data_IF_191142881271
#
_entry.id   IF_191142881271
#
_cell.length_a   1.000
_cell.length_b   1.000
_cell.length_c   1.000
_cell.angle_alpha   90.00
_cell.angle_beta   90.00
_cell.angle_gamma   90.00
#
_symmetry.space_group_name_H-M   'P 1'
#
loop_
_entity.id
_entity.type
_entity.pdbx_description
1 polymer ?
#
# COMPACT_ATOMS: atom_id res chain seq x y z
N UNK A 1 20.66 -0.65 45.16
CA UNK A 1 19.44 -0.43 44.89
C UNK A 1 19.09 0.61 44.25
N UNK A 2 18.46 0.14 43.37
CA UNK A 2 18.24 1.00 41.83
C UNK A 2 16.27 1.06 42.11
N UNK A 3 15.44 2.20 42.66
CA UNK A 3 14.48 1.68 42.16
C UNK A 3 13.79 1.77 40.95
N UNK A 4 13.20 0.50 40.73
CA UNK A 4 12.50 0.99 39.66
C UNK A 4 10.86 1.26 39.38
N UNK A 5 11.01 2.62 38.93
CA UNK A 5 9.77 3.52 38.71
C UNK A 5 9.00 2.76 37.76
N UNK A 6 8.41 1.92 37.93
CA UNK A 6 7.47 1.64 37.08
C UNK A 6 6.02 3.00 36.73
N UNK A 7 6.15 3.79 36.09
CA UNK A 7 5.34 4.66 35.74
C UNK A 7 3.77 3.87 35.21
N UNK A 8 2.97 3.27 35.75
CA UNK A 8 1.46 2.68 35.98
C UNK A 8 0.73 3.92 35.23
N UNK A 9 1.33 4.28 33.83
CA UNK A 9 0.30 5.24 32.76
C UNK A 9 -0.86 4.71 33.11
N UNK A 10 -2.15 5.13 33.44
CA UNK A 10 -3.28 4.54 33.06
C UNK A 10 -3.69 4.64 31.82
N UNK A 11 -3.71 3.13 31.26
CA UNK A 11 -4.00 3.06 29.73
C UNK A 11 -5.23 3.24 29.61
N UNK A 12 -5.44 4.16 28.16
CA UNK A 12 -6.72 5.43 27.45
C UNK A 12 -7.19 4.12 26.81
N UNK A 13 -8.60 4.44 26.72
CA UNK A 13 -9.14 4.04 25.54
C UNK A 13 -8.67 3.19 24.70
N UNK A 14 -8.09 4.68 24.07
CA UNK A 14 -7.09 4.64 22.78
C UNK A 14 -6.03 3.49 22.34
N UNK A 15 -5.15 3.56 23.93
CA UNK A 15 -4.04 2.30 23.94
C UNK A 15 -4.41 0.91 23.79
N UNK A 16 -6.01 0.70 24.53
CA UNK A 16 -6.55 -0.55 24.45
C UNK A 16 -7.16 -0.62 22.91
N UNK A 17 -7.41 0.20 22.40
CA UNK A 17 -8.32 -0.30 20.79
C UNK A 17 -6.76 -0.42 20.16
N UNK A 18 -5.94 0.48 20.26
CA UNK A 18 -4.28 0.36 19.70
C UNK A 18 -3.88 -1.07 19.89
N UNK A 19 -3.82 -1.72 21.04
CA UNK A 19 -3.61 -3.31 21.31
C UNK A 19 -4.41 -4.25 20.58
N UNK A 20 -5.65 -3.95 20.90
CA UNK A 20 -6.13 -4.61 20.36
C UNK A 20 -6.23 -4.79 18.05
N UNK A 21 -5.98 -3.50 17.91
CA UNK A 21 -5.55 -3.78 16.50
C UNK A 21 -4.21 -4.26 15.80
N UNK A 22 -3.40 -4.40 16.82
CA UNK A 22 -2.02 -4.57 17.04
C UNK A 22 -1.89 -5.98 16.86
N UNK A 23 -2.66 -6.58 18.08
CA UNK A 23 -2.59 -8.19 18.00
C UNK A 23 -4.01 -8.73 16.87
N UNK A 24 -4.53 -8.16 16.48
CA UNK A 24 -5.14 -8.60 15.34
C UNK A 24 -4.22 -8.91 14.17
N UNK A 25 -3.99 -7.57 13.92
CA UNK A 25 -3.12 -7.61 12.61
C UNK A 25 -2.05 -8.48 12.41
N UNK A 26 -1.07 -8.63 13.76
CA UNK A 26 -0.13 -9.50 13.82
C UNK A 26 -0.78 -10.89 13.83
N UNK A 27 -1.45 -10.82 13.86
CA UNK A 27 -2.64 -12.49 13.61
C UNK A 27 -2.25 -13.21 12.35
N UNK A 28 -2.49 -11.91 11.51
CA UNK A 28 -2.96 -11.86 10.31
C UNK A 28 -1.90 -13.03 9.39
N UNK A 29 -2.29 -13.85 8.52
CA UNK A 29 -1.49 -15.01 7.95
C UNK A 29 -0.91 -14.10 6.88
N UNK A 30 0.32 -14.77 6.08
CA UNK A 30 0.82 -14.08 5.14
C UNK A 30 -0.22 -13.91 3.68
N UNK A 31 0.04 -12.85 3.07
CA UNK A 31 -0.71 -12.66 2.17
C UNK A 31 -1.26 -13.72 1.28
N UNK A 32 0.12 -14.34 1.27
CA UNK A 32 -0.55 -15.95 -0.42
C UNK A 32 -1.76 -16.38 0.51
N UNK A 33 -1.60 -16.91 2.02
CA UNK A 33 -2.13 -17.61 2.72
C UNK A 33 -3.39 -16.87 2.60
N UNK A 34 -3.94 -15.60 2.66
CA UNK A 34 -4.84 -14.97 3.43
C UNK A 34 -5.45 -14.98 1.67
N UNK A 35 -4.81 -14.86 1.02
CA UNK A 35 -5.87 -15.34 -0.45
C UNK A 35 -6.05 -16.53 -1.06
N UNK A 36 -5.56 -17.62 -0.06
CA UNK A 36 -5.67 -19.18 -0.06
C UNK A 36 -7.16 -19.02 0.15
N UNK A 37 -7.28 -18.47 1.79
CA UNK A 37 -8.20 -18.85 2.32
C UNK A 37 -9.58 -18.07 1.74
N UNK A 38 -9.03 -16.94 1.29
CA UNK A 38 -10.40 -16.26 0.52
C UNK A 38 -11.04 -17.19 0.00
N UNK A 39 -10.27 -17.61 -1.64
CA UNK A 39 -10.15 -18.82 -2.42
C UNK A 39 -11.76 -19.64 -1.93
N UNK A 40 -10.96 -20.18 -0.89
CA UNK A 40 -11.33 -21.43 -0.26
C UNK A 40 -12.98 -20.69 0.50
N UNK A 41 -12.96 -19.44 1.34
CA UNK A 41 -14.37 -19.29 1.61
C UNK A 41 -15.38 -18.89 -0.24
N UNK A 42 -14.84 -18.37 -0.76
CA UNK A 42 -15.80 -17.90 -2.17
C UNK A 42 -16.34 -19.40 -2.53
N UNK A 43 -15.41 -20.33 -2.99
CA UNK A 43 -15.57 -21.53 -3.00
C UNK A 43 -16.38 -22.09 -2.33
N UNK A 44 -16.68 -22.41 -1.27
CA UNK A 44 -17.55 -22.63 -0.12
C UNK A 44 -19.22 -22.10 -0.02
N UNK A 45 -19.17 -20.82 -0.29
CA UNK A 45 -19.99 -19.74 -0.60
C UNK A 45 -21.08 -20.51 -1.97
N UNK A 46 -19.83 -20.42 -2.88
CA UNK A 46 -20.70 -20.77 -3.98
C UNK A 46 -21.07 -21.89 -4.64
N UNK A 47 -20.32 -22.98 -3.60
CA UNK A 47 -21.10 -24.31 -3.42
C UNK A 47 -22.83 -24.34 -2.64
N UNK A 48 -22.84 -23.76 -1.63
CA UNK A 48 -24.02 -23.46 -0.66
C UNK A 48 -25.04 -22.56 -1.69
N UNK A 49 -24.67 -21.46 -2.61
CA UNK A 49 -25.72 -21.00 -3.47
C UNK A 49 -26.33 -21.69 -4.66
N UNK A 50 -25.15 -22.35 -5.36
CA UNK A 50 -25.28 -23.75 -6.41
C UNK A 50 -26.47 -24.85 -5.70
N UNK A 51 -26.43 -25.51 -4.71
CA UNK A 51 -27.11 -26.24 -3.88
C UNK A 51 -28.40 -25.64 -3.48
N UNK A 52 -28.45 -24.05 -3.14
CA UNK A 52 -29.37 -24.16 -2.89
C UNK A 52 -30.43 -23.34 -3.89
N UNK A 53 -30.22 -23.63 -5.08
CA UNK A 53 -30.20 -23.24 -6.37
C UNK A 53 -30.73 -21.41 -6.59
N UNK A 54 -29.72 -21.11 -6.03
CA UNK A 54 -29.55 -19.49 -6.00
C UNK A 54 -29.20 -19.14 -7.58
N UNK A 55 -30.03 -18.64 -8.52
CA UNK A 55 -29.64 -18.14 -9.62
C UNK A 55 -30.16 -16.47 -9.90
N UNK A 56 -28.96 -15.76 -9.99
CA UNK A 56 -28.59 -14.27 -10.08
C UNK A 56 -29.01 -14.07 -11.90
N UNK A 57 -29.57 -12.72 -12.22
CA UNK A 57 -29.85 -12.47 -13.05
C UNK A 57 -28.60 -11.28 -13.71
N UNK A 58 -27.61 -11.43 -14.31
CA UNK A 58 -26.76 -10.47 -14.99
C UNK A 58 -27.43 -9.50 -15.49
N UNK A 59 -27.17 -8.01 -15.27
CA UNK A 59 -28.39 -7.03 -15.26
C UNK A 59 -27.96 -6.45 -16.94
N UNK A 60 -26.34 -6.69 -17.11
CA UNK A 60 -25.74 -6.53 -18.57
C UNK A 60 -26.67 -7.68 -19.48
N UNK A 61 -26.55 -8.93 -19.50
CA UNK A 61 -26.85 -9.77 -20.53
C UNK A 61 -28.73 -9.78 -20.37
N UNK A 62 -28.84 -9.74 -19.19
CA UNK A 62 -30.64 -10.61 -18.75
C UNK A 62 -30.18 -11.84 -19.07
N UNK A 63 -28.81 -12.80 -18.77
CA UNK A 63 -28.97 -14.17 -18.38
C UNK A 63 -28.98 -14.31 -16.95
N UNK A 64 -29.70 -15.75 -16.42
CA UNK A 64 -29.19 -16.22 -15.27
C UNK A 64 -28.26 -16.76 -15.14
N UNK A 65 -27.23 -16.27 -14.32
CA UNK A 65 -26.17 -16.66 -13.73
C UNK A 65 -26.43 -18.04 -12.86
N UNK A 66 -25.62 -18.90 -12.87
CA UNK A 66 -25.67 -20.19 -11.52
C UNK A 66 -24.13 -20.23 -11.08
N UNK A 67 -23.91 -20.03 -9.78
CA UNK A 67 -23.00 -20.48 -9.26
C UNK A 67 -22.53 -21.90 -9.41
N UNK A 68 -21.31 -22.03 -9.94
CA UNK A 68 -20.36 -23.40 -9.93
C UNK A 68 -20.34 -23.88 -8.21
N UNK A 69 -20.28 -25.24 -8.30
CA UNK A 69 -20.13 -26.39 -7.09
C UNK A 69 -18.62 -26.32 -7.60
N UNK A 70 -17.31 -25.31 -6.48
CA UNK A 70 -16.29 -26.09 -7.07
C UNK A 70 -16.01 -27.44 -6.31
N UNK A 71 -16.56 -27.89 -5.68
CA UNK A 71 -16.09 -29.03 -4.84
C UNK A 71 -16.89 -30.41 -5.47
N UNK A 72 -17.54 -30.11 -7.04
CA UNK A 72 -17.79 -30.97 -7.91
C UNK A 72 -16.43 -31.48 -9.01
N UNK A 73 -16.57 -32.48 -9.04
CA UNK A 73 -15.43 -33.07 -10.28
C UNK A 73 -15.60 -31.86 -11.52
N UNK A 74 -16.89 -31.72 -12.10
CA UNK A 74 -17.71 -30.51 -13.37
C UNK A 74 -16.37 -29.04 -12.81
N UNK A 75 -16.58 -29.08 -11.44
CA UNK A 75 -16.30 -27.31 -11.31
C UNK A 75 -14.77 -27.89 -10.85
N UNK A 76 -14.25 -28.68 -10.38
CA UNK A 76 -12.77 -28.94 -10.39
C UNK A 76 -11.72 -29.03 -11.82
N UNK A 77 -13.01 -29.52 -12.78
CA UNK A 77 -12.48 -29.64 -13.90
C UNK A 77 -12.21 -27.99 -14.74
N UNK A 78 -13.68 -27.02 -14.43
CA UNK A 78 -13.77 -25.79 -14.67
C UNK A 78 -12.82 -24.99 -14.62
N UNK A 79 -12.09 -24.94 -13.37
CA UNK A 79 -11.34 -24.61 -12.54
C UNK A 79 -9.88 -24.56 -13.07
N UNK A 80 -9.43 -26.27 -13.13
CA UNK A 80 -8.16 -25.94 -14.40
C UNK A 80 -7.97 -26.12 -15.24
N UNK A 81 -9.29 -26.09 -16.04
CA UNK A 81 -9.43 -25.59 -17.61
C UNK A 81 -9.32 -23.63 -17.89
N UNK A 82 -9.42 -23.30 -16.88
CA UNK A 82 -9.67 -22.04 -16.96
C UNK A 82 -8.79 -21.00 -15.98
N UNK A 83 -8.03 -21.61 -15.00
CA UNK A 83 -7.40 -21.44 -14.48
C UNK A 83 -5.98 -20.31 -15.34
N UNK A 84 -5.39 -20.85 -16.55
CA UNK A 84 -4.64 -20.33 -17.23
C UNK A 84 -5.25 -19.07 -17.96
N UNK A 85 -6.27 -19.46 -18.38
CA UNK A 85 -7.43 -18.42 -19.36
C UNK A 85 -7.73 -16.83 -18.10
N UNK A 86 -7.87 -17.59 -17.06
CA UNK A 86 -8.08 -16.17 -16.29
C UNK A 86 -6.48 -15.45 -15.81
N UNK A 87 -5.48 -16.08 -15.81
CA UNK A 87 -4.70 -15.21 -15.47
C UNK A 87 -4.00 -14.77 -16.77
N UNK A 88 -4.10 -15.20 -17.66
CA UNK A 88 -3.50 -14.46 -19.06
C UNK A 88 -4.71 -13.76 -19.12
N UNK A 89 -6.34 -13.45 -18.88
CA UNK A 89 -7.54 -12.60 -19.58
C UNK A 89 -7.32 -12.03 -18.71
N UNK A 90 -6.33 -11.30 -17.49
CA UNK A 90 -6.57 -10.39 -17.07
C UNK A 90 -5.81 -9.53 -17.12
N UNK A 91 -6.64 -8.35 -17.86
CA UNK A 91 -6.44 -7.06 -18.59
C UNK A 91 -5.14 -6.27 -18.29
N UNK A 92 -5.08 -5.99 -16.87
CA UNK A 92 -3.73 -5.11 -16.31
C UNK A 92 -2.42 -5.97 -16.53
N UNK A 93 -2.52 -7.21 -16.62
CA UNK A 93 -1.23 -8.56 -16.57
C UNK A 93 -0.34 -7.88 -17.06
N UNK A 94 -0.45 -7.68 -18.46
CA UNK A 94 1.06 -6.90 -19.05
C UNK A 94 1.01 -5.97 -18.77
N UNK A 95 0.46 -4.81 -18.32
CA UNK A 95 0.86 -3.69 -18.05
C UNK A 95 1.74 -3.93 -16.90
N UNK A 96 1.41 -4.50 -15.83
CA UNK A 96 2.07 -4.53 -14.43
C UNK A 96 3.34 -5.54 -14.58
N UNK A 97 3.35 -6.42 -15.44
CA UNK A 97 4.66 -6.67 -15.72
C UNK A 97 5.43 -6.06 -16.24
N UNK A 98 5.43 -5.62 -17.03
CA UNK A 98 6.42 -4.29 -18.12
C UNK A 98 6.64 -3.11 -17.10
N UNK A 99 5.73 -2.12 -16.22
CA UNK A 99 6.10 -1.72 -15.41
C UNK A 99 6.78 -2.59 -13.82
N UNK A 100 6.70 -3.49 -13.73
CA UNK A 100 7.97 -3.58 -12.74
C UNK A 100 8.43 -4.13 -12.99
N UNK A 101 8.77 -5.11 -14.43
CA UNK A 101 10.31 -4.51 -14.93
C UNK A 101 10.96 -3.42 -14.95
N UNK A 102 10.29 -2.78 -15.79
CA UNK A 102 10.93 -1.13 -15.62
C UNK A 102 11.35 -0.73 -14.64
N UNK A 103 10.61 -0.64 -13.25
CA UNK A 103 11.25 -0.31 -11.76
C UNK A 103 11.80 -1.17 -11.39
N UNK A 104 12.09 -2.42 -11.58
CA UNK A 104 13.12 -3.59 -10.80
C UNK A 104 14.58 -2.74 -11.32
N UNK A 105 14.50 -3.07 -12.77
CA UNK A 105 15.71 -2.33 -13.41
C UNK A 105 16.05 -0.79 -12.73
N UNK A 106 15.12 -0.14 -12.30
CA UNK A 106 15.68 1.19 -11.70
C UNK A 106 16.00 0.98 -10.30
N UNK A 107 15.44 0.24 -9.67
CA UNK A 107 16.16 -0.18 -8.25
C UNK A 107 17.67 -0.98 -8.04
N UNK A 108 17.34 -2.31 -9.04
CA UNK A 108 18.95 -2.63 -9.09
C UNK A 108 20.04 -1.56 -9.41
N UNK A 109 19.92 -1.10 -10.77
CA UNK A 109 21.24 0.09 -11.11
C UNK A 109 20.78 1.25 -10.09
N UNK A 110 20.20 0.98 -8.66
CA UNK A 110 20.76 2.55 -7.64
C UNK A 110 20.36 3.73 -8.05
N UNK A 111 19.16 3.52 -9.59
CA UNK A 111 18.51 5.24 -9.72
C UNK A 111 18.01 5.66 -8.46
N UNK A 112 17.13 4.90 -7.99
CA UNK A 112 15.93 5.26 -7.08
C UNK A 112 16.48 5.60 -5.64
N UNK A 113 17.67 4.87 -5.46
CA UNK A 113 18.50 5.35 -4.28
C UNK A 113 19.61 6.63 -4.03
N UNK A 114 19.71 6.49 -5.22
CA UNK A 114 20.50 7.72 -5.79
C UNK A 114 19.51 9.27 -5.68
N UNK A 115 18.75 9.48 -6.32
CA UNK A 115 17.67 9.90 -7.00
C UNK A 115 17.11 10.47 -5.30
N UNK A 116 16.49 9.19 -4.64
CA UNK A 116 15.99 9.81 -3.14
C UNK A 116 17.18 10.28 -1.96
N UNK A 117 18.36 9.87 -2.29
CA UNK A 117 19.55 10.54 -1.75
C UNK A 117 19.78 11.97 -2.14
N UNK A 118 19.67 12.38 -2.93
CA UNK A 118 20.42 13.63 -3.64
C UNK A 118 19.07 14.94 -3.44
N UNK A 119 17.26 14.25 -3.31
CA UNK A 119 16.71 14.88 -2.63
C UNK A 119 16.91 15.43 -1.44
N UNK A 120 17.56 15.05 -0.50
CA UNK A 120 17.86 14.59 0.87
C UNK A 120 18.61 15.52 1.00
N UNK A 121 19.70 15.87 0.42
CA UNK A 121 21.36 16.29 0.85
C UNK A 121 21.28 18.11 1.08
N UNK A 122 21.50 18.70 1.83
CA UNK A 122 21.99 19.82 1.96
C UNK A 122 20.60 20.54 2.43
N UNK A 123 19.86 20.44 3.05
CA UNK A 123 17.96 20.38 3.67
C UNK A 123 18.46 21.46 4.94
N UNK A 124 17.65 22.47 5.04
CA UNK A 124 17.77 23.06 6.29
C UNK A 124 16.90 22.39 7.41
N UNK A 125 17.68 22.10 8.47
CA UNK A 125 16.82 20.97 10.01
C UNK A 125 15.52 20.96 10.24
N UNK A 126 14.67 22.47 10.05
CA UNK A 126 13.30 22.72 9.75
C UNK A 126 12.27 21.74 8.63
N UNK A 127 13.19 21.83 7.53
CA UNK A 127 12.33 21.34 6.73
C UNK A 127 12.50 19.81 6.02
N UNK A 128 13.32 19.36 7.04
CA UNK A 128 13.87 17.75 7.09
C UNK A 128 12.54 16.81 7.06
N UNK A 129 11.80 17.06 8.01
CA UNK A 129 10.08 15.93 8.37
C UNK A 129 9.66 15.92 7.11
N UNK A 130 9.47 17.51 6.36
CA UNK A 130 8.74 17.63 4.88
C UNK A 130 9.21 17.10 4.37
N UNK A 131 10.46 17.04 4.15
CA UNK A 131 11.17 16.71 2.95
C UNK A 131 11.04 15.37 3.00
N UNK A 132 11.36 14.33 3.62
CA UNK A 132 11.30 12.99 4.37
C UNK A 132 9.97 12.50 4.08
N UNK A 133 9.10 13.14 4.50
CA UNK A 133 7.68 12.46 4.29
C UNK A 133 6.75 12.67 2.41
N UNK A 134 7.67 13.75 1.86
CA UNK A 134 7.88 14.43 0.29
C UNK A 134 8.47 12.97 -0.25
N UNK A 135 9.40 12.53 -0.28
CA UNK A 135 10.09 11.77 -0.60
C UNK A 135 9.60 10.65 -0.13
N UNK A 136 9.25 10.03 1.22
CA UNK A 136 8.48 8.79 1.16
C UNK A 136 7.32 8.53 0.50
N UNK A 137 6.81 9.83 0.11
CA UNK A 137 5.19 9.63 -0.53
C UNK A 137 5.71 9.62 -1.90
N UNK A 138 6.77 10.36 -2.75
CA UNK A 138 6.58 9.94 -4.28
C UNK A 138 7.75 8.28 -4.17
N UNK A 139 7.85 7.55 -3.14
CA UNK A 139 8.95 6.52 -3.29
C UNK A 139 8.17 5.51 -3.44
N UNK A 140 6.31 5.40 -3.78
CA UNK A 140 5.98 4.88 -3.66
C UNK A 140 5.70 4.14 -5.39
N UNK A 141 6.41 5.38 -6.40
CA UNK A 141 6.74 4.70 -7.40
C UNK A 141 7.31 3.18 -7.52
N UNK A 142 8.24 3.13 -6.83
CA UNK A 142 8.96 1.53 -6.57
C UNK A 142 8.47 0.96 -5.18
N UNK A 143 7.04 0.94 -5.74
CA UNK A 143 5.98 0.50 -4.81
C UNK A 143 6.61 -0.36 -3.43
N UNK A 144 6.75 -1.99 -2.79
CA UNK A 144 6.29 -1.60 -1.19
C UNK A 144 8.51 -1.56 -0.78
N UNK A 145 9.57 -0.96 -1.80
CA UNK A 145 10.72 -1.22 -1.75
C UNK A 145 10.90 0.33 -1.07
N UNK A 146 10.27 1.57 -0.95
CA UNK A 146 10.05 2.75 -0.21
C UNK A 146 10.10 2.73 1.56
N UNK A 147 9.47 1.19 1.59
CA UNK A 147 8.82 1.54 3.13
C UNK A 147 9.97 0.96 3.64
N UNK A 148 11.08 0.09 3.10
CA UNK A 148 12.43 -0.75 3.65
C UNK A 148 13.21 0.34 3.49
N UNK A 149 13.56 1.21 2.29
CA UNK A 149 14.70 1.75 1.69
C UNK A 149 14.57 3.66 2.81
N UNK A 150 13.20 4.22 3.11
CA UNK A 150 13.12 5.35 3.36
C UNK A 150 13.26 5.87 4.55
N UNK A 151 12.70 4.75 5.79
CA UNK A 151 13.05 4.83 7.52
C UNK A 151 14.50 5.05 7.35
N UNK A 152 15.37 4.15 7.34
CA UNK A 152 16.64 4.28 7.68
C UNK A 152 17.02 5.81 7.29
N UNK A 153 17.12 5.97 6.22
CA UNK A 153 17.79 6.97 5.37
C UNK A 153 16.97 8.07 6.13
N UNK A 154 16.02 7.95 6.57
CA UNK A 154 15.18 9.39 6.94
C UNK A 154 16.12 9.17 8.86
N UNK A 155 15.98 8.17 9.23
CA UNK A 155 16.75 8.09 10.43
C UNK A 155 18.38 8.65 10.19
N UNK A 156 18.99 8.63 9.71
CA UNK A 156 20.36 9.00 9.18
C UNK A 156 20.33 10.46 9.17
N UNK A 157 19.29 11.30 8.41
CA UNK A 157 19.06 12.31 7.82
C UNK A 157 18.59 13.16 9.23
N UNK A 158 17.69 12.67 10.15
CA UNK A 158 17.50 13.30 11.29
C UNK A 158 18.39 13.42 12.33
N UNK A 159 19.35 12.17 12.68
CA UNK A 159 20.33 12.38 13.28
C UNK A 159 21.79 13.70 12.97
N UNK A 160 21.57 13.58 11.69
CA UNK A 160 22.72 14.84 10.97
C UNK A 160 21.95 16.25 11.41
N UNK A 161 21.11 16.35 11.76
CA UNK A 161 19.46 17.67 11.86
C UNK A 161 20.13 17.71 13.48
N UNK A 162 20.86 16.96 14.26
CA UNK A 162 20.23 16.77 15.81
C UNK A 162 19.35 16.63 16.55
N UNK A 163 18.36 15.56 15.60
CA UNK A 163 17.57 14.97 15.40
C UNK A 163 16.61 13.61 16.18
N UNK A 164 15.98 13.26 17.03
CA UNK A 164 16.08 11.78 17.57
C UNK A 164 15.88 10.95 16.08
N UNK A 165 16.31 9.85 16.09
CA UNK A 165 16.50 9.21 14.93
C UNK A 165 15.10 8.59 14.62
N UNK A 166 14.27 7.72 15.30
CA UNK A 166 13.45 7.22 15.89
C UNK A 166 12.13 7.90 14.87
N UNK A 167 11.78 8.89 15.76
CA UNK A 167 11.23 10.49 14.66
C UNK A 167 11.18 10.12 13.28
N UNK A 168 12.42 10.38 12.37
CA UNK A 168 13.36 9.97 11.19
C UNK A 168 12.21 8.74 10.81
N UNK A 169 12.69 7.59 11.42
CA UNK A 169 12.06 6.00 11.27
C UNK A 169 10.71 6.83 10.75
N UNK A 170 10.23 7.18 11.59
CA UNK A 170 8.59 7.18 12.08
C UNK A 170 7.53 8.33 10.49
N UNK A 171 8.74 9.34 10.52
CA UNK A 171 8.55 9.72 9.34
C UNK A 171 8.33 9.55 7.69
N UNK A 172 9.48 8.77 7.65
CA UNK A 172 9.69 8.21 6.44
C UNK A 172 8.93 7.22 6.41
N UNK A 173 8.46 6.12 7.34
CA UNK A 173 7.22 5.07 7.48
C UNK A 173 6.22 5.55 7.24
N UNK A 174 5.74 7.11 7.55
CA UNK A 174 4.31 7.70 7.59
C UNK A 174 4.09 8.28 6.03
N UNK A 175 5.04 8.60 5.55
CA UNK A 175 5.46 9.24 3.74
C UNK A 175 4.77 8.11 2.87
N UNK A 176 5.51 7.23 3.42
CA UNK A 176 5.69 5.14 2.28
C UNK A 176 4.16 4.83 2.41
N UNK A 177 3.92 5.03 3.46
CA UNK A 177 2.14 4.70 3.42
C UNK A 177 1.22 5.05 3.55
N UNK A 178 1.30 6.34 4.01
CA UNK A 178 0.13 7.19 4.28
C UNK A 178 -0.08 7.98 2.63
N UNK A 179 0.61 7.77 1.93
CA UNK A 179 1.01 8.46 0.48
C UNK A 179 0.57 7.63 -0.28
N UNK A 180 0.30 5.98 -0.19
CA UNK A 180 0.08 4.89 -1.08
C UNK A 180 0.17 4.79 -2.30
N UNK A 181 -0.96 5.63 -3.04
CA UNK A 181 -1.50 6.11 -4.29
C UNK A 181 -0.97 7.56 -4.90
N UNK A 182 -0.60 8.24 -4.02
CA UNK A 182 -0.50 9.61 -3.99
C UNK A 182 1.35 9.49 -4.63
N UNK A 183 1.17 10.14 -5.39
CA UNK A 183 2.61 10.54 -6.73
C UNK A 183 2.39 11.59 -7.19
N UNK A 184 3.80 11.99 -8.19
CA UNK A 184 3.68 13.11 -8.88
C UNK A 184 3.84 12.61 -10.60
N UNK A 185 3.84 11.09 -10.50
CA UNK A 185 3.94 10.27 -11.73
C UNK A 185 2.93 9.04 -11.41
N UNK A 186 2.80 8.48 -12.77
CA UNK A 186 1.82 7.44 -13.06
C UNK A 186 2.79 6.57 -12.61
N UNK A 187 1.62 5.67 -11.70
CA UNK A 187 2.47 4.26 -10.79
C UNK A 187 1.56 3.37 -11.62
N UNK A 188 2.55 1.73 -10.99
CA UNK A 188 2.21 0.50 -11.86
C UNK A 188 0.83 0.04 -11.15
N UNK A 189 0.32 0.77 -9.93
CA UNK A 189 -0.82 0.77 -9.07
C UNK A 189 -2.25 1.50 -10.27
N UNK A 190 -1.91 2.93 -10.69
CA UNK A 190 -2.87 3.53 -11.40
C UNK A 190 -3.46 3.09 -12.57
N UNK A 191 -2.08 1.93 -13.46
CA UNK A 191 -2.70 0.68 -14.64
C UNK A 191 -3.28 -0.07 -14.06
N UNK A 192 -3.19 -0.62 -13.04
CA UNK A 192 -3.80 -1.87 -12.53
C UNK A 192 -5.19 -1.40 -12.18
N UNK A 193 -5.52 -0.29 -11.66
CA UNK A 193 -7.04 -0.02 -11.47
C UNK A 193 -7.80 0.32 -12.30
N UNK A 194 -6.90 1.25 -13.41
CA UNK A 194 -7.54 1.85 -14.57
C UNK A 194 -8.08 0.45 -15.48
N UNK A 195 -7.24 -0.48 -15.78
CA UNK A 195 -7.82 -1.90 -16.36
C UNK A 195 -8.83 -2.39 -15.40
N UNK A 196 -9.03 -2.88 -14.50
CA UNK A 196 -10.20 -3.21 -13.55
C UNK A 196 -11.01 -2.60 -13.57
N UNK A 197 -11.19 -1.12 -13.52
CA UNK A 197 -12.38 -0.39 -13.65
C UNK A 197 -13.04 -0.11 -14.82
N UNK A 198 -11.90 -0.27 -16.00
CA UNK A 198 -12.43 -0.34 -17.30
C UNK A 198 -13.39 -1.94 -17.66
N UNK A 199 -13.05 -3.04 -17.13
CA UNK A 199 -13.20 -4.19 -17.26
C UNK A 199 -14.92 -4.40 -16.26
N UNK A 200 -14.97 -3.52 -15.74
CA UNK A 200 -16.06 -3.36 -14.57
C UNK A 200 -17.44 -2.41 -15.05
N UNK A 201 -16.36 -1.59 -16.22
CA UNK A 201 -17.38 -0.82 -17.05
C UNK A 201 -18.00 -1.39 -17.88
N UNK A 202 -16.92 -2.34 -18.80
CA UNK A 202 -17.71 -3.38 -19.92
C UNK A 202 -18.73 -4.60 -18.85
N UNK A 203 -18.94 -5.03 -18.23
CA UNK A 203 -19.41 -5.36 -17.60
C UNK A 203 -20.57 -5.41 -16.68
N UNK A 204 -20.70 -3.80 -16.42
CA UNK A 204 -22.13 -3.08 -16.07
C UNK A 204 -22.84 -2.67 -17.57
N UNK A 205 -21.67 -2.54 -18.51
CA UNK A 205 -22.15 -1.19 -19.49
C UNK A 205 -21.60 -1.69 -20.34
N UNK A 206 -22.10 -3.33 -21.39
CA UNK A 206 -21.05 -4.30 -22.75
C UNK A 206 -21.22 -3.03 -24.28
N UNK A 207 -22.40 -2.06 -24.12
CA UNK A 207 -22.26 -1.08 -25.05
C UNK A 207 -21.71 0.38 -25.08
N UNK A 208 -21.20 0.11 -24.03
CA UNK A 208 -20.76 1.79 -23.94
C UNK A 208 -19.15 1.46 -24.22
N UNK A 209 -18.83 2.66 -25.08
CA UNK A 209 -17.75 3.59 -25.51
C UNK A 209 -16.75 3.95 -24.62
N UNK A 210 -17.18 4.40 -23.66
CA UNK A 210 -16.69 5.22 -22.52
C UNK A 210 -15.26 3.68 -21.28
N UNK A 211 -14.21 4.75 -21.86
CA UNK A 211 -12.98 4.29 -20.91
C UNK A 211 -12.39 5.12 -20.09
N UNK A 212 -12.07 4.98 -18.92
CA UNK A 212 -10.99 5.56 -18.28
C UNK A 212 -9.79 5.46 -18.35
N UNK A 213 -9.01 6.60 -18.00
CA UNK A 213 -7.39 6.91 -18.66
C UNK A 213 -6.74 6.54 -17.40
N UNK A 214 -5.42 5.89 -18.00
CA UNK A 214 -4.54 6.00 -16.22
C UNK A 214 -4.41 7.12 -15.76
N UNK A 215 -4.36 8.21 -16.37
CA UNK A 215 -4.07 9.08 -15.95
C UNK A 215 -5.23 10.31 -15.28
N UNK A 216 -6.26 9.16 -15.30
CA UNK A 216 -7.43 10.00 -14.23
C UNK A 216 -7.64 10.71 -13.18
N UNK A 217 -6.80 10.10 -12.50
CA UNK A 217 -6.63 10.70 -10.93
C UNK A 217 -5.25 11.43 -10.56
N UNK A 218 -4.26 11.92 -11.86
CA UNK A 218 -2.96 12.37 -12.11
C UNK A 218 -3.06 13.60 -11.45
N UNK A 219 -3.77 14.85 -10.93
CA UNK A 219 -4.19 15.91 -10.44
C UNK A 219 -4.51 15.91 -9.39
N UNK A 220 -5.14 14.88 -9.19
CA UNK A 220 -5.62 14.69 -7.66
C UNK A 220 -4.59 14.07 -6.60
N UNK A 221 -3.37 13.25 -7.29
CA UNK A 221 -2.22 12.45 -6.68
C UNK A 221 -1.43 13.54 -6.64
N UNK A 222 -1.34 14.50 -7.39
CA UNK A 222 -0.13 15.29 -7.43
C UNK A 222 -0.62 16.37 -6.26
N UNK A 223 -1.97 16.85 -6.16
CA UNK A 223 -2.06 17.43 -4.82
C UNK A 223 -2.41 16.98 -3.97
N UNK A 224 -2.66 15.57 -3.45
CA UNK A 224 -2.71 14.70 -2.36
C UNK A 224 -1.37 14.39 -1.68
N UNK A 225 0.50 14.47 -2.54
CA UNK A 225 1.03 14.38 -2.42
C UNK A 225 1.27 15.42 -1.62
N UNK A 226 1.39 16.35 -2.08
CA UNK A 226 1.96 18.27 -1.30
C UNK A 226 0.69 17.96 0.19
N UNK A 227 -0.15 17.91 -0.32
CA UNK A 227 -1.12 18.00 1.07
C UNK A 227 0.10 16.32 1.99
N UNK A 228 -0.24 15.31 1.80
CA UNK A 228 -0.03 14.31 2.89
C UNK A 228 1.59 14.90 3.27
N UNK A 229 2.43 15.19 2.52
CA UNK A 229 3.77 15.68 2.97
C UNK A 229 3.78 17.04 3.96
N UNK A 230 3.12 17.73 3.44
CA UNK A 230 2.68 19.09 4.56
C UNK A 230 2.13 18.47 6.17
N UNK A 231 0.68 17.75 6.02
CA UNK A 231 0.61 17.18 7.35
C UNK A 231 1.78 16.22 7.89
N UNK A 232 2.05 15.47 7.34
CA UNK A 232 3.35 14.18 8.11
C UNK A 232 4.12 15.11 8.72
N UNK A 233 4.89 16.06 7.93
CA UNK A 233 6.01 16.56 8.25
C UNK A 233 5.66 17.84 9.80
N UNK A 234 4.43 17.78 9.56
CA UNK A 234 3.69 18.75 10.68
C UNK A 234 3.56 18.11 12.26
N UNK A 235 2.80 17.39 11.33
CA UNK A 235 2.29 15.91 12.85
C UNK A 235 3.78 15.37 12.99
N UNK A 236 4.37 14.62 12.92
CA UNK A 236 5.86 14.53 13.15
C UNK A 236 6.76 15.39 13.44
N UNK A 237 6.75 17.09 13.35
CA UNK A 237 7.63 17.92 14.33
C UNK A 237 7.11 18.66 15.46
N UNK A 238 5.11 18.86 15.29
CA UNK A 238 4.44 19.21 16.56
C UNK A 238 3.81 18.35 17.25
N UNK A 239 4.01 17.09 17.55
CA UNK A 239 3.36 15.93 18.04
C UNK A 239 3.99 15.06 18.42
N UNK A 240 5.12 14.16 17.35
CA UNK A 240 5.75 13.46 17.47
C UNK A 240 7.55 13.63 17.85
N UNK A 241 8.01 14.61 17.80
CA UNK A 241 9.02 15.44 17.92
C UNK A 241 9.27 15.48 19.40
N UNK A 242 8.21 16.09 19.91
CA UNK A 242 7.85 16.35 21.51
C UNK A 242 8.16 15.66 22.09
N UNK A 243 7.83 14.30 21.95
CA UNK A 243 7.21 12.90 22.93
C UNK A 243 8.81 12.14 22.79
N UNK A 244 9.71 12.67 22.11
CA UNK A 244 10.67 11.60 22.23
C UNK A 244 12.08 12.80 22.57
N UNK A 245 12.00 14.17 22.52
CA UNK A 245 12.97 15.02 23.53
C UNK A 245 14.53 14.81 22.46
N UNK A 246 15.40 15.53 22.83
CA UNK A 246 16.54 15.59 22.07
C UNK A 246 17.36 14.26 22.05
N UNK A 247 17.87 13.95 21.15
CA UNK A 247 19.02 13.09 20.86
C UNK A 247 20.00 13.42 21.59
N UNK A 248 20.22 12.33 22.67
CA UNK A 248 21.58 12.65 23.52
C UNK A 248 23.38 11.42 23.58
N UNK A 249 22.31 10.84 21.90
CA UNK A 249 23.69 9.65 21.14
C UNK A 249 24.87 10.59 20.40
N UNK A 250 26.16 10.33 20.19
CA UNK A 250 27.15 10.73 19.08
C UNK A 250 26.63 11.03 17.89
N UNK A 251 27.13 11.73 17.62
CA UNK A 251 27.01 11.80 16.22
C UNK A 251 27.95 10.83 15.53
N UNK A 252 28.99 10.15 15.96
CA UNK A 252 30.18 9.47 15.84
C UNK A 252 30.34 8.24 15.83
N UNK A 253 28.94 7.43 15.58
CA UNK A 253 28.58 5.79 15.96
C UNK A 253 27.87 5.55 14.05
#
# INVERSE_FOLDING_TARGET
MSENTTSTTKQTWLDKALTVVENVCNKLPDPVILFCWLFLFTAIIGTIATVAGVSLINPATNEAVVSQNFFSVDGLHWFLDNMVKNFTGFAPLGLVISMTLGIGLCEESGLVMSLLKSCLSDVPPALVPYLIAFVGTIGNIASDTANIIVPPIAALLYIGAGKHPVVGMICGYAGANAGFTANLMVAGTDSLLQGLTNDAIKGFLPETTFQVDVTCNWFFMIASTILCSIVIGAVCTKVVEPRFGKYEGSSDE
#
